data_IF_314803300415
#
_entry.id   IF_314803300415
#
_cell.length_a   1.000
_cell.length_b   1.000
_cell.length_c   1.000
_cell.angle_alpha   90.00
_cell.angle_beta   90.00
_cell.angle_gamma   90.00
#
_symmetry.space_group_name_H-M   'P 1'
#
loop_
_entity.id
_entity.type
_entity.pdbx_description
1 polymer ?
#
# COMPACT_ATOMS: atom_id res chain seq x y z
N UNK A 1 17.08 13.94 26.38
CA UNK A 1 16.14 13.25 25.61
C UNK A 1 14.89 12.02 26.26
N UNK A 2 15.60 11.62 27.01
CA UNK A 2 15.01 10.14 27.31
C UNK A 2 13.46 10.26 28.41
N UNK A 3 13.47 11.69 29.05
CA UNK A 3 11.79 11.67 29.31
C UNK A 3 10.59 11.45 28.78
N UNK A 4 10.69 11.77 27.39
CA UNK A 4 9.51 12.25 26.20
C UNK A 4 9.29 10.65 25.90
N UNK A 5 9.93 9.92 26.02
CA UNK A 5 9.78 8.50 25.36
C UNK A 5 9.26 7.67 26.51
N UNK A 6 9.27 7.96 27.81
CA UNK A 6 8.64 7.11 28.74
C UNK A 6 7.51 7.64 28.61
N UNK A 7 6.94 8.62 28.85
CA UNK A 7 5.76 9.15 28.81
C UNK A 7 4.39 8.80 27.92
N UNK A 8 5.21 8.61 26.46
CA UNK A 8 4.54 7.98 25.55
C UNK A 8 4.38 6.37 25.75
N UNK A 9 5.12 5.93 26.47
CA UNK A 9 4.80 4.34 26.43
C UNK A 9 3.58 4.24 27.94
N UNK A 10 2.82 5.17 28.35
CA UNK A 10 2.29 4.66 29.85
C UNK A 10 0.95 5.11 29.10
N UNK A 11 0.73 5.62 27.81
CA UNK A 11 -0.30 5.91 27.25
C UNK A 11 -1.27 4.73 26.54
N UNK A 12 -0.63 4.24 25.99
CA UNK A 12 -0.77 2.86 25.02
C UNK A 12 -0.61 1.73 25.16
N UNK A 13 -0.75 1.33 27.12
CA UNK A 13 -0.55 -0.21 27.43
C UNK A 13 -2.06 -0.83 27.15
N UNK A 14 -2.95 -0.75 26.26
CA UNK A 14 -3.92 -1.74 26.62
C UNK A 14 -3.53 -3.01 27.63
N UNK A 15 -4.30 -3.55 28.45
CA UNK A 15 -3.55 -5.25 28.94
C UNK A 15 -3.81 -5.71 27.88
N UNK A 16 -2.61 -6.53 28.08
CA UNK A 16 -2.17 -7.56 26.76
C UNK A 16 -3.39 -8.62 26.38
N UNK A 17 -4.00 -8.35 27.26
CA UNK A 17 -5.85 -9.57 26.93
C UNK A 17 -6.38 -8.82 26.33
N UNK A 18 -6.42 -7.29 26.31
CA UNK A 18 -7.32 -6.54 25.70
C UNK A 18 -7.11 -6.58 23.90
N UNK A 19 -5.99 -6.17 23.93
CA UNK A 19 -5.42 -6.51 22.11
C UNK A 19 -5.77 -8.11 21.70
N UNK A 20 -5.94 -9.33 22.69
CA UNK A 20 -5.91 -10.22 22.38
C UNK A 20 -7.94 -10.33 21.97
N UNK A 21 -8.18 -10.02 22.62
CA UNK A 21 -9.61 -9.41 22.49
C UNK A 21 -9.97 -8.80 21.75
N UNK A 22 -10.08 -8.29 21.73
CA UNK A 22 -10.23 -6.86 20.37
C UNK A 22 -10.22 -7.92 18.92
N UNK A 23 -8.41 -8.70 18.54
CA UNK A 23 -8.56 -9.10 17.24
C UNK A 23 -9.38 -10.32 17.53
N UNK A 24 -9.71 -10.98 18.37
CA UNK A 24 -10.41 -12.07 18.09
C UNK A 24 -11.37 -11.76 17.91
N UNK A 25 -12.39 -10.76 18.44
CA UNK A 25 -13.41 -9.90 18.05
C UNK A 25 -13.47 -9.59 16.77
N UNK A 26 -12.32 -8.92 16.23
CA UNK A 26 -12.30 -8.90 14.61
C UNK A 26 -12.41 -10.14 13.64
N UNK A 27 -11.67 -10.96 14.48
CA UNK A 27 -12.28 -12.41 13.64
C UNK A 27 -13.27 -12.43 13.48
N UNK A 28 -14.19 -12.89 14.97
CA UNK A 28 -15.46 -13.05 14.42
C UNK A 28 -16.22 -11.66 13.44
N UNK A 29 -16.32 -10.70 13.56
CA UNK A 29 -17.19 -9.57 12.71
C UNK A 29 -16.76 -10.07 11.41
N UNK A 30 -14.94 -10.66 11.12
CA UNK A 30 -14.59 -10.48 9.69
C UNK A 30 -15.83 -12.42 8.71
N UNK A 31 -15.30 -12.65 9.22
CA UNK A 31 -16.34 -14.30 9.06
C UNK A 31 -17.77 -13.94 9.42
N UNK A 32 -18.58 -13.03 10.05
CA UNK A 32 -19.71 -12.87 9.83
C UNK A 32 -19.97 -12.18 8.51
N UNK A 33 -19.54 -10.74 8.58
CA UNK A 33 -19.45 -10.26 7.71
C UNK A 33 -18.94 -10.96 6.25
N UNK A 34 -18.20 -11.96 5.99
CA UNK A 34 -18.65 -12.60 4.84
C UNK A 34 -19.14 -13.45 4.47
N UNK A 35 -20.16 -14.05 5.36
CA UNK A 35 -21.44 -14.52 4.82
C UNK A 35 -22.39 -13.41 4.51
N UNK A 36 -22.46 -11.91 5.19
CA UNK A 36 -23.61 -11.73 5.06
C UNK A 36 -23.01 -10.53 3.39
N UNK A 37 -21.50 -10.53 3.03
CA UNK A 37 -21.34 -9.85 1.86
C UNK A 37 -21.18 -10.97 0.80
N UNK A 38 -21.53 -11.67 0.89
CA UNK A 38 -21.86 -12.74 -0.03
C UNK A 38 -23.14 -13.15 -0.74
N UNK A 39 -24.42 -12.62 0.65
CA UNK A 39 -25.99 -12.15 0.18
C UNK A 39 -26.23 -11.30 -0.33
N UNK A 40 -25.21 -10.16 -0.10
CA UNK A 40 -25.41 -9.12 -0.79
C UNK A 40 -24.88 -8.59 -2.44
N UNK A 41 -24.21 -9.88 -2.96
CA UNK A 41 -23.97 -9.84 -4.24
C UNK A 41 -23.56 -11.20 -4.86
N UNK A 42 -24.16 -12.08 -5.39
CA UNK A 42 -23.70 -13.67 -6.23
C UNK A 42 -22.19 -13.60 -7.01
N UNK A 43 -21.78 -12.19 -7.55
CA UNK A 43 -20.43 -11.84 -8.33
C UNK A 43 -19.27 -12.34 -7.29
N UNK A 44 -18.36 -12.84 -7.53
CA UNK A 44 -16.55 -12.65 -7.01
C UNK A 44 -16.08 -11.41 -6.73
N UNK A 45 -15.63 -11.02 -5.51
CA UNK A 45 -14.95 -10.16 -5.41
C UNK A 45 -13.72 -9.66 -6.04
N UNK A 46 -14.74 -8.65 -7.13
CA UNK A 46 -14.10 -7.56 -8.09
C UNK A 46 -13.06 -6.93 -7.52
N UNK A 47 -11.82 -6.95 -7.68
CA UNK A 47 -10.61 -5.91 -7.13
C UNK A 47 -10.66 -4.53 -7.95
N UNK A 48 -10.33 -3.44 -7.64
CA UNK A 48 -10.69 -2.25 -8.78
C UNK A 48 -10.10 -2.62 -9.89
N UNK A 49 -8.85 -3.12 -9.65
CA UNK A 49 -7.84 -3.37 -10.46
C UNK A 49 -8.55 -4.37 -11.81
N UNK A 50 -8.91 -5.43 -11.39
CA UNK A 50 -9.86 -6.52 -12.47
C UNK A 50 -11.29 -5.71 -13.01
N UNK A 51 -11.80 -4.88 -12.29
CA UNK A 51 -12.75 -3.87 -12.95
C UNK A 51 -12.32 -2.92 -13.75
N UNK A 52 -11.56 -2.34 -13.85
CA UNK A 52 -11.25 -1.51 -14.75
C UNK A 52 -10.58 -2.30 -16.45
N UNK A 53 -9.78 -3.22 -16.46
CA UNK A 53 -8.93 -4.24 -17.21
C UNK A 53 -10.36 -5.23 -17.46
N UNK A 54 -10.81 -5.11 -17.16
CA UNK A 54 -11.84 -6.96 -17.55
C UNK A 54 -13.12 -6.75 -17.29
N UNK A 55 -14.09 -5.62 -16.97
CA UNK A 55 -15.51 -5.31 -16.38
C UNK A 55 -15.72 -3.74 -17.07
N UNK A 56 -15.00 -3.25 -17.63
CA UNK A 56 -15.24 -1.91 -18.56
C UNK A 56 -15.48 -0.91 -17.21
N UNK A 57 -14.45 -1.23 -15.96
CA UNK A 57 -14.68 -0.39 -14.96
C UNK A 57 -16.25 -0.17 -14.26
N UNK A 58 -17.01 -1.54 -14.50
CA UNK A 58 -18.13 -1.66 -13.70
C UNK A 58 -17.80 -2.52 -11.98
N UNK A 59 -18.22 -1.69 -11.12
CA UNK A 59 -18.19 -2.30 -9.45
C UNK A 59 -19.50 -2.79 -9.40
N UNK A 60 -19.30 -3.78 -8.55
CA UNK A 60 -20.70 -3.76 -7.59
C UNK A 60 -20.60 -2.84 -5.96
N UNK A 61 -21.53 -1.92 -6.57
CA UNK A 61 -21.23 -0.78 -5.77
C UNK A 61 -21.36 -1.24 -4.03
N UNK A 62 -22.55 -1.75 -4.10
CA UNK A 62 -22.82 -1.67 -2.45
C UNK A 62 -21.80 -2.90 -1.71
N UNK A 63 -21.59 -3.85 -2.71
CA UNK A 63 -19.96 -4.71 -1.72
C UNK A 63 -19.23 -4.45 -1.58
N UNK A 64 -18.51 -3.63 -2.45
CA UNK A 64 -17.42 -2.71 -2.47
C UNK A 64 -17.41 -1.56 -1.70
N UNK A 65 -18.17 -1.09 -1.52
CA UNK A 65 -18.61 -0.01 -0.11
C UNK A 65 -18.90 -0.49 1.25
N UNK A 66 -19.69 -1.70 1.51
CA UNK A 66 -19.98 -2.41 2.76
C UNK A 66 -18.32 -2.98 2.70
N UNK A 67 -17.54 -3.91 1.39
CA UNK A 67 -16.23 -4.21 2.12
C UNK A 67 -15.37 -3.19 2.55
N UNK A 68 -15.32 -1.96 1.63
CA UNK A 68 -14.40 -1.04 2.18
C UNK A 68 -14.88 -0.47 3.51
N UNK A 69 -16.08 -0.06 3.93
CA UNK A 69 -16.60 0.08 5.42
C UNK A 69 -15.92 -1.23 6.75
N UNK A 70 -16.43 -2.09 6.45
CA UNK A 70 -15.68 -3.29 6.81
C UNK A 70 -13.88 -2.89 7.40
N UNK A 71 -13.15 -2.85 6.05
CA UNK A 71 -11.66 -3.04 6.21
C UNK A 71 -11.21 -1.75 7.16
N UNK A 72 -12.08 -0.61 7.28
CA UNK A 72 -12.08 0.68 7.90
C UNK A 72 -11.73 -0.13 9.47
N UNK A 73 -13.14 -0.26 10.05
CA UNK A 73 -13.46 -0.83 11.25
C UNK A 73 -11.99 -2.14 11.42
N UNK A 74 -11.52 -2.96 10.63
CA UNK A 74 -10.93 -4.35 11.09
C UNK A 74 -9.60 -3.30 11.34
N UNK A 75 -8.91 -2.69 10.68
CA UNK A 75 -7.66 -1.65 10.30
C UNK A 75 -7.81 -0.87 12.20
N UNK A 76 -8.85 -0.68 12.11
CA UNK A 76 -9.26 0.55 13.29
C UNK A 76 -9.46 -0.57 14.77
N UNK A 77 -9.66 -1.99 14.37
CA UNK A 77 -9.62 -2.91 15.54
C UNK A 77 -8.03 -3.30 15.53
N UNK A 78 -6.69 -3.13 14.95
CA UNK A 78 -5.85 -3.63 14.81
C UNK A 78 -4.79 -4.35 13.74
N UNK A 79 -6.14 -5.02 12.96
CA UNK A 79 -5.35 -5.63 12.05
C UNK A 79 -4.73 -5.17 11.10
N UNK A 80 -3.53 -6.16 10.81
CA UNK A 80 -2.32 -5.67 10.62
C UNK A 80 -2.74 -5.72 8.74
N UNK A 81 -3.25 -5.24 8.14
CA UNK A 81 -3.65 -4.01 6.82
C UNK A 81 -3.70 -3.04 6.73
N UNK A 82 -3.75 -2.46 5.63
CA UNK A 82 -3.83 -0.49 5.35
C UNK A 82 -5.28 -0.14 4.99
N UNK A 83 -5.54 0.56 5.28
CA UNK A 83 -6.52 1.53 5.29
C UNK A 83 -6.62 2.35 4.06
N UNK A 84 -6.22 2.58 3.21
CA UNK A 84 -6.30 3.09 1.89
C UNK A 84 -6.71 2.32 0.72
N UNK A 85 -7.24 1.00 1.24
CA UNK A 85 -7.96 0.34 0.70
C UNK A 85 -9.61 1.02 0.25
N UNK A 86 -9.67 0.95 1.38
CA UNK A 86 -11.61 1.85 1.61
C UNK A 86 -11.84 3.10 0.65
N UNK A 87 -10.84 4.16 0.72
CA UNK A 87 -11.23 5.52 0.10
C UNK A 87 -10.62 5.03 -1.45
N UNK A 88 -9.85 4.35 -1.56
CA UNK A 88 -9.83 3.89 -3.08
C UNK A 88 -11.15 3.39 -3.69
N UNK A 89 -11.29 2.19 -3.09
CA UNK A 89 -12.56 1.38 -3.58
C UNK A 89 -13.78 2.49 -3.34
N UNK A 90 -14.08 3.10 -2.42
CA UNK A 90 -15.49 4.16 -2.70
C UNK A 90 -14.84 5.40 -3.79
N UNK A 91 -13.98 5.96 -4.09
CA UNK A 91 -13.36 6.59 -4.98
C UNK A 91 -13.74 5.89 -6.08
N UNK A 92 -13.47 5.09 -6.25
CA UNK A 92 -14.16 3.95 -7.34
C UNK A 92 -14.92 4.29 -7.73
N UNK A 93 -16.09 3.86 -6.72
CA UNK A 93 -17.58 3.10 -6.96
C UNK A 93 -18.41 4.46 -7.41
N UNK A 94 -17.88 5.65 -6.42
CA UNK A 94 -18.85 6.92 -6.72
C UNK A 94 -18.29 7.23 -8.66
N UNK A 95 -16.79 7.26 -8.81
CA UNK A 95 -16.31 7.24 -10.55
C UNK A 95 -17.59 6.53 -11.71
N UNK A 96 -17.69 5.21 -10.99
CA UNK A 96 -18.79 3.91 -11.50
C UNK A 96 -19.68 4.77 -11.69
N UNK A 97 -20.79 5.29 -10.40
CA UNK A 97 -21.75 5.85 -10.47
C UNK A 97 -22.29 6.89 -11.25
N UNK A 98 -21.44 7.79 -11.25
CA UNK A 98 -20.85 9.25 -12.49
C UNK A 98 -21.10 8.72 -13.37
N UNK A 99 -20.42 7.59 -14.32
CA UNK A 99 -20.06 7.35 -15.18
C UNK A 99 -21.30 6.21 -15.70
N UNK A 100 -22.36 5.83 -14.95
CA UNK A 100 -23.82 5.34 -15.29
C UNK A 100 -24.62 7.04 -15.83
N UNK A 101 -24.62 7.47 -15.04
CA UNK A 101 -25.73 8.57 -14.69
C UNK A 101 -25.04 9.65 -15.72
N UNK A 102 -23.87 9.95 -16.45
CA UNK A 102 -23.59 10.28 -17.42
C UNK A 102 -23.52 9.51 -18.54
N UNK A 103 -23.59 8.58 -18.67
CA UNK A 103 -23.08 7.77 -20.11
C UNK A 103 -22.09 7.72 -20.61
N UNK A 104 -20.94 7.62 -19.93
CA UNK A 104 -19.82 7.31 -20.66
C UNK A 104 -19.25 6.09 -21.09
N UNK A 105 -18.60 6.29 -22.49
CA UNK A 105 -17.84 5.33 -22.67
C UNK A 105 -17.15 4.22 -21.96
N UNK A 106 -17.17 2.91 -22.28
CA UNK A 106 -16.37 1.94 -21.56
C UNK A 106 -15.17 2.20 -21.65
N UNK A 107 -14.48 3.05 -22.90
CA UNK A 107 -13.21 3.36 -22.10
C UNK A 107 -13.16 4.85 -21.52
N UNK A 108 -14.01 6.19 -21.53
CA UNK A 108 -13.94 7.14 -20.14
C UNK A 108 -14.14 6.41 -18.64
N UNK A 109 -15.22 5.26 -18.78
CA UNK A 109 -16.00 4.63 -17.66
C UNK A 109 -14.48 4.13 -17.29
N UNK A 110 -13.35 3.15 -17.68
CA UNK A 110 -12.14 2.37 -17.14
C UNK A 110 -11.36 3.85 -16.60
N UNK A 111 -11.13 5.12 -17.36
CA UNK A 111 -10.47 5.99 -16.79
C UNK A 111 -10.78 7.03 -15.63
N UNK A 112 -12.19 6.68 -15.58
CA UNK A 112 -12.98 8.31 -14.96
C UNK A 112 -12.79 7.17 -13.38
N UNK A 113 -12.96 5.62 -13.37
CA UNK A 113 -13.03 4.54 -12.35
C UNK A 113 -11.76 4.82 -11.80
N UNK A 114 -10.18 4.77 -12.87
CA UNK A 114 -8.93 4.86 -12.19
C UNK A 114 -8.68 6.25 -11.50
N UNK A 115 -8.98 7.16 -11.99
CA UNK A 115 -9.08 8.40 -11.09
C UNK A 115 -9.55 8.47 -10.21
N UNK A 116 -11.03 8.02 -9.60
CA UNK A 116 -11.77 8.33 -8.52
C UNK A 116 -11.23 7.13 -7.42
N UNK A 117 -10.40 6.01 -7.50
CA UNK A 117 -9.20 5.05 -6.80
C UNK A 117 -8.29 6.27 -6.47
N UNK A 118 -7.57 6.52 -7.93
CA UNK A 118 -6.29 7.56 -7.32
C UNK A 118 -6.66 8.85 -6.05
N UNK A 119 -8.20 9.47 -7.01
CA UNK A 119 -8.41 10.50 -5.92
C UNK A 119 -9.00 10.12 -4.74
N UNK A 120 -9.36 8.58 -4.21
CA UNK A 120 -9.77 8.22 -2.83
C UNK A 120 -8.50 8.14 -2.17
N UNK A 121 -7.46 8.04 -2.96
CA UNK A 121 -5.79 7.74 -2.28
C UNK A 121 -5.53 8.85 -2.12
N UNK A 122 -5.53 10.16 -2.77
CA UNK A 122 -5.07 11.70 -3.13
C UNK A 122 -5.71 12.15 -1.84
N UNK A 123 -7.12 12.19 -1.29
CA UNK A 123 -8.24 12.76 -0.05
C UNK A 123 -7.67 11.94 0.88
N UNK A 124 -7.35 10.73 1.10
CA UNK A 124 -6.95 10.03 2.52
C UNK A 124 -5.44 10.13 3.13
N UNK A 125 -4.41 10.61 2.20
CA UNK A 125 -2.90 10.85 2.25
C UNK A 125 -2.49 12.79 2.27
N UNK A 126 -3.34 13.36 1.84
CA UNK A 126 -3.03 15.01 1.69
C UNK A 126 -2.12 14.47 -0.04
N UNK A 127 -2.22 13.70 -0.83
CA UNK A 127 -1.25 13.67 -1.92
C UNK A 127 -1.58 13.64 -3.37
N UNK A 128 -2.41 15.03 -3.66
CA UNK A 128 -3.04 14.97 -5.06
C UNK A 128 -1.96 14.84 -6.19
N UNK A 129 -0.82 14.59 -6.20
CA UNK A 129 0.30 14.90 -7.91
C UNK A 129 0.36 13.25 -7.28
N UNK A 130 0.74 12.13 -6.36
CA UNK A 130 1.23 11.00 -6.22
C UNK A 130 -0.41 10.07 -6.14
N UNK A 131 -1.57 10.63 -6.09
CA UNK A 131 -2.41 9.56 -6.12
C UNK A 131 -3.04 10.12 -7.81
N UNK A 132 -3.05 11.27 -8.35
CA UNK A 132 -3.33 10.98 -9.74
C UNK A 132 -2.20 10.48 -10.47
N UNK A 133 -0.77 10.12 -10.22
CA UNK A 133 0.14 9.26 -10.66
C UNK A 133 -0.35 7.91 -10.73
N UNK A 134 -0.33 7.98 -9.44
CA UNK A 134 -1.34 6.39 -9.01
C UNK A 134 -2.21 5.36 -9.27
N UNK A 135 -3.26 6.88 -9.81
CA UNK A 135 -4.42 6.35 -10.83
C UNK A 135 -3.87 5.73 -12.23
N UNK A 136 -2.56 6.67 -12.94
CA UNK A 136 -2.83 6.38 -14.29
C UNK A 136 -1.53 5.23 -14.37
N UNK A 137 -0.78 5.53 -13.54
CA UNK A 137 0.84 4.34 -13.65
C UNK A 137 0.33 2.94 -12.85
N UNK A 138 -0.23 3.18 -11.88
CA UNK A 138 -0.65 1.61 -11.48
C UNK A 138 -1.99 1.10 -11.28
N UNK A 139 -3.12 2.11 -11.62
CA UNK A 139 -4.13 1.36 -11.93
C UNK A 139 -4.68 1.14 -12.99
N UNK A 140 -4.29 2.35 -14.08
CA UNK A 140 -4.33 2.15 -15.34
C UNK A 140 -3.70 1.59 -16.17
N UNK A 141 -2.20 1.68 -15.37
CA UNK A 141 -1.33 1.08 -16.22
C UNK A 141 -0.39 1.59 -17.21
N UNK A 142 -0.85 3.00 -17.46
CA UNK A 142 -0.35 3.17 -18.62
C UNK A 142 -0.37 4.78 -18.86
N UNK A 143 1.01 5.55 -19.02
CA UNK A 143 1.36 6.46 -18.15
C UNK A 143 0.69 7.56 -19.70
N UNK A 144 -0.42 7.80 -20.09
CA UNK A 144 -0.47 8.64 -21.36
C UNK A 144 -1.17 10.34 -21.02
N UNK A 145 -0.50 11.16 -21.76
CA UNK A 145 -0.87 12.86 -21.30
C UNK A 145 -2.89 12.63 -21.59
N UNK A 146 -3.50 12.08 -22.25
CA UNK A 146 -4.55 12.25 -22.56
C UNK A 146 -5.31 11.51 -20.70
N UNK A 147 -4.81 11.06 -19.78
CA UNK A 147 -4.74 10.59 -18.97
C UNK A 147 -4.56 11.17 -17.59
N UNK A 148 -3.52 12.06 -17.72
CA UNK A 148 -2.90 13.30 -16.94
C UNK A 148 -4.06 14.20 -16.30
N UNK A 149 -4.27 15.17 -16.86
CA UNK A 149 -5.51 16.18 -16.64
C UNK A 149 -6.60 15.50 -15.94
N UNK A 150 -7.16 14.61 -16.52
CA UNK A 150 -8.49 13.91 -16.11
C UNK A 150 -8.36 13.75 -13.99
N UNK A 151 -7.03 13.26 -14.38
CA UNK A 151 -6.36 12.05 -12.86
C UNK A 151 -5.99 13.34 -11.59
N UNK A 152 -5.21 14.27 -12.08
CA UNK A 152 -4.80 15.41 -11.40
C UNK A 152 -5.74 16.57 -11.06
N UNK A 153 -7.33 16.47 -12.28
CA UNK A 153 -8.52 17.04 -11.61
C UNK A 153 -9.29 16.70 -10.19
N UNK A 154 -9.40 15.18 -10.74
CA UNK A 154 -10.09 14.61 -9.88
C UNK A 154 -9.17 14.25 -8.70
N UNK A 155 -8.36 14.36 -8.23
CA UNK A 155 -7.01 14.15 -7.19
C UNK A 155 -6.99 15.62 -6.86
N UNK A 156 -6.81 16.70 -7.32
CA UNK A 156 -6.81 17.89 -6.48
C UNK A 156 -8.40 18.07 -5.87
N UNK A 157 -9.25 18.38 -6.48
CA UNK A 157 -10.63 18.37 -6.17
C UNK A 157 -11.05 17.49 -4.89
N UNK A 158 -10.79 16.52 -4.80
CA UNK A 158 -10.95 15.46 -3.74
C UNK A 158 -10.01 15.40 -2.99
N UNK A 159 -8.79 16.23 -2.55
CA UNK A 159 -7.53 16.33 -1.63
C UNK A 159 -8.26 18.17 -1.40
N UNK A 160 -8.39 19.35 -2.07
CA UNK A 160 -9.04 20.32 -1.47
C UNK A 160 -10.26 20.39 -0.87
N UNK A 161 -11.36 19.18 -0.95
CA UNK A 161 -12.59 19.16 -0.36
C UNK A 161 -12.00 17.89 1.30
N UNK A 162 -11.12 17.15 0.97
CA UNK A 162 -10.71 16.84 2.38
C UNK A 162 -9.57 17.59 3.23
N UNK A 163 -9.57 18.38 2.78
CA UNK A 163 -8.40 19.58 3.69
C UNK A 163 -9.69 20.35 4.46
N UNK A 164 -10.99 20.51 4.09
CA UNK A 164 -11.84 20.88 5.11
C UNK A 164 -12.51 20.07 6.15
N UNK A 165 -12.23 18.93 6.61
CA UNK A 165 -11.97 17.69 7.67
C UNK A 165 -10.86 17.43 7.85
N UNK A 166 -9.53 17.49 7.52
CA UNK A 166 -8.25 16.68 7.32
C UNK A 166 -7.48 17.79 7.60
N UNK A 167 -6.60 17.89 8.29
CA UNK A 167 -5.12 18.86 8.27
C UNK A 167 -4.07 18.49 7.48
N UNK A 168 -4.02 19.48 6.62
CA UNK A 168 -2.81 19.72 5.14
C UNK A 168 -1.61 19.68 5.82
N UNK A 169 -1.34 18.81 6.47
CA UNK A 169 0.25 18.48 6.82
C UNK A 169 0.67 16.88 6.23
N UNK A 170 2.17 16.96 6.39
CA UNK A 170 2.87 15.67 5.67
C UNK A 170 2.44 14.65 6.70
N UNK A 171 1.97 13.47 5.92
CA UNK A 171 1.49 12.24 6.82
C UNK A 171 3.07 11.84 7.99
N UNK A 172 4.19 11.89 7.00
CA UNK A 172 5.81 11.38 7.73
C UNK A 172 6.36 12.76 8.11
N UNK A 173 6.25 13.04 9.23
CA UNK A 173 7.98 13.89 9.59
C UNK A 173 9.04 13.59 9.76
N UNK A 174 10.16 13.54 8.01
CA UNK A 174 11.40 13.44 8.42
C UNK A 174 12.31 14.66 8.85
N UNK A 175 13.38 13.73 9.69
CA UNK A 175 14.40 14.92 10.16
C UNK A 175 14.94 15.51 8.98
N UNK A 176 15.77 16.82 8.41
CA UNK A 176 16.62 17.35 7.98
C UNK A 176 18.20 16.80 8.10
N UNK A 177 18.40 15.95 6.90
CA UNK A 177 19.37 15.37 6.83
C UNK A 177 20.35 15.59 5.84
N UNK A 178 21.89 16.21 6.10
CA UNK A 178 22.84 16.37 5.17
C UNK A 178 22.74 16.15 4.12
N UNK A 179 22.92 17.09 2.81
CA UNK A 179 23.04 16.39 1.75
C UNK A 179 24.65 15.80 1.61
N UNK A 180 24.58 14.49 1.27
CA UNK A 180 25.97 13.66 1.42
C UNK A 180 26.06 12.64 -0.08
N UNK A 181 27.25 13.03 -0.90
CA UNK A 181 27.19 12.07 -2.04
C UNK A 181 27.40 10.54 -1.62
N UNK A 182 27.24 10.10 -0.71
CA UNK A 182 27.54 8.99 0.08
C UNK A 182 26.08 8.70 -0.05
N UNK A 183 25.00 9.20 0.32
CA UNK A 183 23.45 8.98 -0.18
C UNK A 183 23.48 8.39 -1.33
N UNK A 184 23.79 8.67 -2.51
CA UNK A 184 23.88 8.38 -3.78
C UNK A 184 24.47 6.92 -3.90
N UNK A 185 25.38 6.75 -3.48
CA UNK A 185 26.07 5.66 -3.51
C UNK A 185 25.09 4.25 -3.00
N UNK A 186 24.91 5.00 -1.36
CA UNK A 186 23.54 3.94 -0.80
C UNK A 186 22.47 3.72 -1.33
N UNK A 187 22.04 4.92 -2.67
CA UNK A 187 20.87 4.84 -3.45
C UNK A 187 20.63 3.84 -3.91
N UNK A 188 21.87 3.55 -4.79
CA UNK A 188 22.09 2.32 -5.52
C UNK A 188 22.13 0.72 -5.04
N UNK A 189 23.51 0.72 -4.05
CA UNK A 189 23.22 -0.42 -3.27
C UNK A 189 21.64 -0.46 -2.22
N UNK A 190 21.20 0.18 -1.76
CA UNK A 190 20.08 0.12 -1.55
C UNK A 190 18.52 -0.40 -2.21
N UNK A 191 18.67 0.04 -3.59
CA UNK A 191 17.98 -0.25 -4.87
C UNK A 191 18.37 -1.80 -4.90
N UNK A 192 19.79 -2.00 -5.61
CA UNK A 192 20.04 -3.60 -5.29
C UNK A 192 20.01 -4.45 -4.38
N UNK A 193 19.91 -4.18 -2.82
CA UNK A 193 19.04 -5.07 -2.02
C UNK A 193 17.77 -4.83 -1.96
N UNK A 194 17.47 -3.98 -2.28
CA UNK A 194 15.79 -3.59 -2.44
C UNK A 194 15.09 -4.96 -3.63
N UNK A 195 15.70 -4.99 -4.50
CA UNK A 195 14.95 -5.56 -5.82
C UNK A 195 14.60 -7.05 -5.84
N UNK A 196 15.52 -7.33 -5.04
CA UNK A 196 14.52 -9.35 -4.90
C UNK A 196 13.92 -9.38 -4.22
N UNK A 197 13.58 -8.57 -2.73
CA UNK A 197 12.29 -8.34 -2.02
C UNK A 197 10.91 -8.17 -2.20
N UNK A 198 10.54 -7.71 -3.41
CA UNK A 198 9.77 -7.31 -3.44
C UNK A 198 8.88 -8.31 -4.56
N UNK A 199 9.94 -9.31 -5.65
CA UNK A 199 9.44 -10.59 -5.94
C UNK A 199 9.13 -11.38 -4.72
N UNK A 200 9.99 -11.48 -3.87
CA UNK A 200 9.52 -12.72 -2.51
C UNK A 200 8.25 -12.40 -2.23
N UNK A 201 7.85 -10.67 -1.76
CA UNK A 201 6.56 -10.63 -1.25
C UNK A 201 5.74 -10.78 -1.58
N UNK A 202 5.40 -10.16 -3.61
CA UNK A 202 4.44 -10.40 -4.15
C UNK A 202 3.82 -11.80 -4.57
N UNK A 203 4.71 -12.68 -4.59
CA UNK A 203 4.61 -14.28 -4.25
C UNK A 203 4.10 -14.51 -3.64
N UNK A 204 4.41 -14.43 -2.04
CA UNK A 204 4.16 -14.78 -1.00
C UNK A 204 2.52 -13.95 -1.21
N UNK A 205 2.14 -12.76 -1.21
CA UNK A 205 1.13 -12.23 -1.40
C UNK A 205 -0.09 -12.89 -2.32
N UNK A 206 0.19 -13.24 -3.24
CA UNK A 206 -0.28 -13.88 -4.57
C UNK A 206 -0.81 -15.27 -4.13
N UNK A 207 0.78 -15.81 -3.42
CA UNK A 207 0.00 -17.46 -2.39
C UNK A 207 -0.96 -17.23 -1.89
N UNK A 208 -0.90 -16.24 -0.40
CA UNK A 208 -2.02 -16.29 0.46
C UNK A 208 -3.67 -15.51 -0.12
N UNK A 209 -3.19 -15.08 -0.87
CA UNK A 209 -4.92 -14.26 -1.81
C UNK A 209 -5.47 -16.15 -2.59
N UNK A 210 -4.47 -16.82 -2.99
CA UNK A 210 -4.96 -18.07 -3.77
C UNK A 210 -5.45 -19.05 -2.72
N UNK A 211 -4.91 -18.77 -1.79
CA UNK A 211 -5.20 -19.91 -0.24
C UNK A 211 -6.63 -19.20 0.37
N UNK A 212 -7.43 -18.50 0.25
CA UNK A 212 -8.19 -17.77 0.80
C UNK A 212 -9.58 -18.65 1.16
N UNK A 213 -9.98 -18.72 2.38
CA UNK A 213 -10.68 -19.90 2.95
C UNK A 213 -11.77 -19.53 2.17
N UNK A 214 -12.57 -20.73 1.43
CA UNK A 214 -14.08 -21.31 1.04
C UNK A 214 -14.55 -21.67 1.64
N UNK A 215 -16.46 -21.75 1.55
CA UNK A 215 -17.43 -22.72 2.32
C UNK A 215 -16.85 -22.22 4.01
N UNK A 216 -17.17 -23.02 4.43
CA UNK A 216 -17.23 -22.91 6.35
C UNK A 216 -16.17 -22.15 6.91
N UNK A 217 -15.01 -22.53 6.20
CA UNK A 217 -13.43 -22.15 6.81
C UNK A 217 -13.26 -20.41 6.68
N UNK A 218 -14.74 -19.74 5.95
CA UNK A 218 -14.41 -18.14 5.87
C UNK A 218 -14.61 -17.90 7.28
N UNK A 219 -15.67 -18.44 7.77
CA UNK A 219 -15.92 -18.29 9.37
C UNK A 219 -14.87 -17.92 10.61
N UNK A 220 -14.16 -19.61 10.41
CA UNK A 220 -12.99 -20.27 11.22
C UNK A 220 -11.75 -19.63 11.09
N UNK A 221 -11.23 -19.65 9.83
CA UNK A 221 -10.06 -19.16 9.76
C UNK A 221 -9.49 -17.82 10.31
N UNK A 222 -10.62 -16.89 9.76
CA UNK A 222 -10.45 -14.86 10.44
C UNK A 222 -10.07 -15.14 12.03
N UNK A 223 -11.08 -15.70 12.78
CA UNK A 223 -10.91 -15.78 13.93
C UNK A 223 -9.37 -16.76 14.75
N UNK A 224 -9.19 -17.26 14.01
CA UNK A 224 -7.60 -18.05 14.57
C UNK A 224 -6.44 -17.12 13.89
N UNK A 225 -7.02 -16.81 12.80
CA UNK A 225 -5.70 -15.98 12.10
C UNK A 225 -5.38 -14.91 12.97
N UNK A 226 -6.78 -13.84 13.15
CA UNK A 226 -6.61 -13.20 14.54
C UNK A 226 -6.12 -13.26 15.58
N UNK A 227 -6.65 -14.35 16.14
CA UNK A 227 -6.04 -14.43 17.30
C UNK A 227 -4.72 -14.98 17.77
N UNK A 228 -4.22 -15.64 16.60
CA UNK A 228 -2.48 -15.91 16.24
C UNK A 228 -1.60 -14.30 16.13
N UNK A 229 -2.46 -13.68 15.47
CA UNK A 229 -2.04 -12.08 15.56
C UNK A 229 -1.92 -11.77 16.74
N UNK A 230 -3.11 -11.75 17.60
CA UNK A 230 -3.72 -11.24 18.69
C UNK A 230 -2.23 -11.49 19.90
N UNK A 231 -1.99 -12.99 20.11
CA UNK A 231 -1.04 -13.71 20.59
C UNK A 231 0.53 -12.57 20.09
N UNK A 232 0.63 -13.19 18.98
CA UNK A 232 2.11 -12.10 18.61
C UNK A 232 2.21 -10.99 18.93
N UNK A 233 1.17 -10.10 18.75
CA UNK A 233 1.17 -8.36 19.89
C UNK A 233 1.30 -8.21 20.78
N UNK A 234 0.77 -9.07 21.62
CA UNK A 234 0.95 -9.20 23.02
C UNK A 234 2.73 -9.45 23.11
N UNK A 235 3.60 -9.09 22.19
CA UNK A 235 5.17 -9.70 22.31
C UNK A 235 5.82 -8.48 21.62
N UNK A 236 4.84 -8.37 20.01
CA UNK A 236 5.31 -6.94 19.58
C UNK A 236 3.89 -6.33 19.01
N UNK A 237 3.80 -5.59 19.49
CA UNK A 237 2.78 -4.33 19.40
C UNK A 237 2.89 -3.28 18.11
N UNK A 238 3.95 -3.71 17.50
CA UNK A 238 4.34 -2.79 16.34
C UNK A 238 3.70 -3.59 15.21
N UNK A 239 3.29 -4.68 15.16
CA UNK A 239 2.70 -5.55 14.24
C UNK A 239 1.42 -4.88 13.77
N UNK A 240 0.58 -4.15 14.42
CA UNK A 240 -0.67 -3.79 14.81
C UNK A 240 -1.17 -3.08 13.90
N UNK A 241 -2.44 -2.58 13.14
CA UNK A 241 -2.94 -1.82 12.14
C UNK A 241 -1.56 -1.51 11.36
N UNK A 242 -2.21 -0.22 10.38
CA UNK A 242 -1.50 -0.23 8.70
C UNK A 242 0.67 0.21 9.26
N UNK A 243 0.48 0.39 10.46
CA UNK A 243 1.66 0.75 10.66
C UNK A 243 2.85 2.28 10.98
N UNK A 244 1.44 3.31 10.34
CA UNK A 244 2.54 4.50 10.44
C UNK A 244 3.47 4.76 11.18
N UNK A 245 2.91 4.44 12.58
CA UNK A 245 3.86 4.75 13.79
C UNK A 245 5.26 4.00 13.25
N UNK A 246 5.72 3.24 13.51
CA UNK A 246 6.45 2.68 12.69
C UNK A 246 7.22 3.09 11.87
N UNK A 247 6.82 3.42 10.71
CA UNK A 247 7.60 3.65 9.49
C UNK A 247 8.20 5.58 10.00
N UNK A 248 7.07 6.07 10.90
CA UNK A 248 7.55 7.47 11.49
C UNK A 248 8.87 7.09 12.01
N UNK A 249 9.00 6.28 13.05
CA UNK A 249 9.76 5.80 14.00
C UNK A 249 11.49 5.40 12.94
N UNK A 250 11.14 4.56 12.01
CA UNK A 250 11.72 4.44 10.74
C UNK A 250 12.56 5.38 10.52
N UNK A 251 11.61 6.32 9.79
CA UNK A 251 12.21 7.58 9.07
C UNK A 251 13.30 8.69 9.52
N UNK A 252 12.82 8.45 11.73
CA UNK A 252 13.44 9.05 12.68
C UNK A 252 14.39 8.21 13.15
N UNK A 253 15.66 7.30 12.48
CA UNK A 253 16.66 6.35 12.43
C UNK A 253 16.29 5.92 14.26
N UNK A 254 15.35 5.83 14.54
CA UNK A 254 14.96 5.64 16.04
C UNK A 254 14.84 4.08 16.40
N UNK A 255 14.70 3.40 15.60
CA UNK A 255 14.41 1.46 15.74
C UNK A 255 16.17 1.06 16.10
N UNK A 256 15.97 0.39 16.93
CA UNK A 256 16.81 -0.88 17.12
C UNK A 256 17.36 -1.73 16.03
N UNK A 257 18.24 -2.23 15.54
CA UNK A 257 18.61 -3.19 14.43
C UNK A 257 17.97 -4.19 15.14
N UNK A 258 17.79 -4.76 16.01
CA UNK A 258 17.72 -6.16 16.28
C UNK A 258 16.02 -6.00 16.17
N UNK A 259 15.41 -5.39 16.67
CA UNK A 259 14.26 -4.40 16.51
C UNK A 259 13.47 -4.83 14.81
N UNK A 260 14.18 -3.90 14.52
CA UNK A 260 14.33 -4.03 12.67
C UNK A 260 14.61 -4.94 11.88
N UNK A 261 15.33 -6.06 12.27
CA UNK A 261 15.46 -7.19 11.15
C UNK A 261 14.20 -8.17 11.88
N UNK A 262 14.02 -8.14 13.07
CA UNK A 262 12.79 -9.59 13.45
C UNK A 262 11.33 -8.56 12.97
N UNK A 263 11.42 -7.51 12.75
CA UNK A 263 9.83 -7.08 12.18
C UNK A 263 9.69 -6.92 10.48
N UNK A 264 11.00 -7.35 10.13
CA UNK A 264 11.32 -7.15 8.62
C UNK A 264 10.44 -8.58 7.95
N UNK A 265 10.75 -9.10 9.11
CA UNK A 265 10.12 -10.90 8.86
C UNK A 265 8.77 -11.34 9.64
N UNK A 266 8.43 -10.74 10.74
CA UNK A 266 7.14 -10.62 11.13
C UNK A 266 6.24 -9.91 10.56
N UNK A 267 6.03 -8.48 9.85
CA UNK A 267 5.12 -7.92 9.78
C UNK A 267 5.02 -8.16 8.23
N UNK A 268 5.41 -9.18 7.48
CA UNK A 268 5.06 -9.71 6.20
C UNK A 268 4.21 -10.86 6.63
N UNK A 269 4.56 -11.69 7.37
CA UNK A 269 4.29 -12.75 7.99
C UNK A 269 3.02 -12.56 8.34
N UNK A 270 2.43 -11.92 9.61
CA UNK A 270 1.39 -10.73 10.08
C UNK A 270 0.49 -10.14 8.51
N UNK A 271 0.49 -9.82 7.72
CA UNK A 271 0.47 -9.37 6.71
C UNK A 271 -0.30 -10.50 5.86
N UNK A 272 0.60 -11.46 5.66
CA UNK A 272 0.45 -12.68 4.88
C UNK A 272 -1.00 -13.29 5.57
N UNK A 273 -0.73 -13.40 7.00
CA UNK A 273 -2.10 -14.35 7.88
C UNK A 273 -2.86 -13.83 7.88
N UNK A 274 -3.59 -12.09 7.78
CA UNK A 274 -4.59 -12.00 7.90
C UNK A 274 -5.33 -11.57 6.17
N UNK A 275 -4.38 -11.54 5.14
CA UNK A 275 -4.81 -12.11 3.70
C UNK A 275 -4.98 -13.42 3.73
N UNK A 276 -4.03 -14.35 4.04
CA UNK A 276 -4.83 -15.46 3.91
C UNK A 276 -5.49 -16.21 4.92
N UNK A 277 -6.64 -15.60 6.28
CA UNK A 277 -8.03 -15.60 6.81
C UNK A 277 -8.64 -14.83 5.59
N UNK A 278 -8.06 -14.44 4.63
CA UNK A 278 -9.86 -13.41 4.19
C UNK A 278 -10.02 -12.21 4.38
N UNK A 279 -9.58 -11.64 5.41
CA UNK A 279 -9.71 -10.19 5.65
C UNK A 279 -9.67 -9.28 4.64
N UNK A 280 -10.84 -8.19 4.82
CA UNK A 280 -10.58 -7.18 3.86
C UNK A 280 -9.67 -5.90 4.38
N UNK A 281 -8.46 -5.59 3.08
CA UNK A 281 -7.31 -4.57 3.43
C UNK A 281 -6.67 -3.83 2.49
N UNK A 282 -6.32 -2.78 2.34
CA UNK A 282 -5.10 -2.35 1.51
C UNK A 282 -3.47 -3.37 1.94
N UNK A 283 -2.71 -2.96 1.05
CA UNK A 283 -1.46 -3.62 0.85
C UNK A 283 -0.56 -2.68 0.34
N UNK A 284 -0.98 -1.27 0.35
CA UNK A 284 0.14 0.02 0.13
C UNK A 284 0.73 0.20 1.44
N UNK A 285 0.20 0.83 2.20
CA UNK A 285 0.62 0.53 3.72
C UNK A 285 1.68 0.22 4.67
N UNK A 286 1.22 -1.24 4.85
CA UNK A 286 1.68 -2.77 5.19
C UNK A 286 2.80 -2.86 4.04
N UNK A 287 3.03 -2.24 2.68
CA UNK A 287 4.24 -2.79 2.09
C UNK A 287 5.64 -1.97 2.43
N UNK A 288 4.29 -0.25 2.74
CA UNK A 288 5.44 0.56 2.76
C UNK A 288 6.00 0.68 4.30
N UNK A 289 5.77 0.10 5.17
CA UNK A 289 6.68 -0.27 6.22
C UNK A 289 7.40 -1.66 5.92
N UNK A 290 7.25 -2.60 5.74
CA UNK A 290 8.00 -4.03 5.89
C UNK A 290 9.19 -3.23 4.87
N UNK A 291 8.65 -2.37 4.18
CA UNK A 291 9.97 -1.99 3.18
C UNK A 291 11.07 -0.81 3.51
N UNK A 292 10.60 0.17 4.72
CA UNK A 292 11.17 1.05 5.65
C UNK A 292 12.23 -0.05 6.96
N UNK A 293 11.68 -0.35 6.74
CA UNK A 293 12.53 -1.89 7.48
C UNK A 293 13.57 -2.56 6.73
N UNK A 294 13.62 -2.86 5.73
CA UNK A 294 14.65 -3.57 5.08
C UNK A 294 15.66 -2.49 5.00
N UNK A 295 15.11 -1.07 4.09
CA UNK A 295 16.01 -0.22 4.15
C UNK A 295 16.81 0.51 5.02
N UNK A 296 16.18 0.69 6.46
CA UNK A 296 16.65 0.31 7.63
C UNK A 296 17.60 -1.06 8.59
N UNK A 297 17.69 -2.14 7.86
CA UNK A 297 18.14 -2.92 7.88
C UNK A 297 19.56 -3.13 7.49
N UNK A 298 19.32 -2.33 5.78
CA UNK A 298 20.88 -1.98 5.04
C UNK A 298 21.05 -1.11 5.42
N UNK A 299 20.65 -0.01 5.74
CA UNK A 299 21.44 0.93 6.18
C UNK A 299 22.29 0.92 7.52
N UNK A 300 21.93 0.02 8.31
CA UNK A 300 22.53 -0.19 9.46
C UNK A 300 23.86 -1.29 8.97
N UNK A 301 23.90 -1.99 8.30
CA UNK A 301 24.85 -2.57 7.59
C UNK A 301 26.03 -1.57 6.55
N UNK A 302 25.51 -1.05 6.43
CA UNK A 302 25.77 0.32 5.47
C UNK A 302 26.56 1.17 6.67
N UNK A 303 26.21 1.29 7.38
CA UNK A 303 26.97 2.21 8.14
C UNK A 303 27.84 1.64 9.41
N UNK A 304 28.04 0.26 9.19
CA UNK A 304 29.25 -0.08 9.84
C UNK A 304 30.53 0.07 9.17
N UNK A 305 30.90 0.38 8.03
CA UNK A 305 31.79 0.74 6.44
C UNK A 305 31.21 2.51 6.63
N UNK A 306 30.54 3.00 6.45
CA UNK A 306 30.54 4.38 6.22
C UNK A 306 28.82 5.01 7.29
N UNK A 307 29.35 5.77 8.37
CA UNK A 307 29.19 5.95 9.33
C UNK A 307 28.04 7.38 9.12
N UNK A 308 28.38 8.00 8.43
CA UNK A 308 28.10 9.62 7.59
C UNK A 308 26.60 8.95 7.11
N UNK A 309 25.89 8.23 6.74
CA UNK A 309 24.98 8.49 5.98
C UNK A 309 23.62 8.28 6.83
N UNK A 310 22.99 8.74 7.56
CA UNK A 310 21.71 8.81 8.56
C UNK A 310 20.69 7.19 8.32
N UNK A 311 20.29 6.24 9.45
CA UNK A 311 19.68 5.38 9.33
C UNK A 311 18.42 5.84 8.67
N UNK A 312 17.65 6.93 9.19
CA UNK A 312 16.23 7.52 8.78
C UNK A 312 16.27 7.67 7.42
N UNK A 313 17.34 8.23 7.11
CA UNK A 313 17.55 8.48 5.31
C UNK A 313 17.78 6.57 4.41
N UNK A 314 18.15 6.23 5.08
CA UNK A 314 18.19 4.56 4.34
C UNK A 314 16.63 4.18 4.50
N UNK A 315 16.24 4.05 5.54
CA UNK A 315 14.74 3.83 5.80
C UNK A 315 14.07 4.12 4.96
N UNK A 316 14.03 5.57 4.28
CA UNK A 316 12.98 6.20 3.55
C UNK A 316 13.29 6.09 1.76
N UNK A 317 14.53 5.85 1.78
CA UNK A 317 15.46 5.30 0.29
C UNK A 317 14.63 4.46 0.01
N UNK A 318 14.73 3.00 1.46
CA UNK A 318 14.58 1.83 1.18
C UNK A 318 12.92 1.66 1.16
N UNK A 319 12.10 2.57 1.78
CA UNK A 319 10.61 2.72 1.59
C UNK A 319 10.66 3.02 0.17
N UNK A 320 11.14 4.01 -0.94
CA UNK A 320 10.81 4.11 -2.19
C UNK A 320 11.16 3.67 -2.95
N UNK A 321 12.23 2.46 -2.66
CA UNK A 321 12.88 1.24 -3.76
C UNK A 321 11.69 0.18 -4.09
N UNK A 322 11.70 -0.53 -2.64
CA UNK A 322 10.47 -1.36 -2.62
C UNK A 322 9.14 -1.51 -2.87
N UNK A 323 8.54 -0.25 -2.50
CA UNK A 323 6.85 0.58 -2.43
C UNK A 323 7.06 0.90 -4.27
N UNK A 324 7.96 1.01 -5.25
CA UNK A 324 8.02 1.06 -6.43
C UNK A 324 8.21 -0.11 -6.99
N UNK A 325 9.24 -0.91 -6.81
CA UNK A 325 8.78 -2.34 -7.01
C UNK A 325 8.13 -3.21 -6.69
N UNK A 326 7.49 -3.08 -5.71
CA UNK A 326 6.17 -4.15 -5.69
C UNK A 326 4.80 -3.57 -6.45
N UNK A 327 4.70 -2.46 -6.58
CA UNK A 327 3.54 -1.33 -7.29
C UNK A 327 3.95 -1.64 -8.37
N UNK A 328 4.62 -1.02 -9.05
CA UNK A 328 5.64 -1.48 -10.32
C UNK A 328 5.27 -0.02 -11.20
N UNK A 329 5.05 0.80 -10.12
CA UNK A 329 5.11 2.68 -10.08
C UNK A 329 5.79 3.51 -9.73
N UNK A 330 7.49 3.46 -10.42
CA UNK A 330 8.40 4.58 -10.32
C UNK A 330 8.09 5.85 -10.19
N UNK A 331 7.48 6.55 -11.10
CA UNK A 331 6.84 7.75 -11.12
C UNK A 331 5.84 8.09 -10.38
N UNK A 332 5.20 7.37 -9.99
CA UNK A 332 4.27 7.58 -8.99
C UNK A 332 4.74 7.16 -7.62
N UNK A 333 5.75 6.59 -7.05
CA UNK A 333 6.36 6.67 -6.02
C UNK A 333 7.20 7.43 -5.56
N UNK A 334 8.02 8.24 -6.42
CA UNK A 334 8.73 8.83 -6.16
C UNK A 334 7.92 10.19 -5.98
N UNK A 335 6.72 10.39 -6.53
CA UNK A 335 5.84 11.77 -6.30
C UNK A 335 5.43 11.63 -4.86
N UNK A 336 4.73 10.34 -4.92
CA UNK A 336 3.59 10.21 -3.26
C UNK A 336 4.86 9.95 -1.93
N UNK A 337 5.75 9.36 -1.94
CA UNK A 337 6.96 9.51 -1.31
C UNK A 337 7.24 10.91 -0.77
N UNK A 338 7.38 11.93 -1.63
CA UNK A 338 7.75 13.10 -1.33
C UNK A 338 7.01 13.72 -0.76
N UNK A 339 5.20 14.24 -1.43
CA UNK A 339 4.33 14.68 -0.98
C UNK A 339 3.97 13.56 0.70
N UNK A 340 4.17 12.32 0.95
CA UNK A 340 4.16 12.05 2.25
C UNK A 340 4.88 12.62 3.41
N UNK A 341 5.74 12.87 2.76
CA UNK A 341 6.96 13.31 3.60
C UNK A 341 7.20 14.72 3.64
N UNK A 342 6.71 15.69 3.27
CA UNK A 342 6.90 16.94 2.65
C UNK A 342 8.29 17.49 2.25
N UNK A 343 8.88 16.40 2.10
CA UNK A 343 10.30 16.44 1.83
C UNK A 343 10.80 17.29 0.81
N UNK A 344 12.02 18.18 1.08
CA UNK A 344 12.85 18.94 0.08
C UNK A 344 13.37 18.22 -0.98
N UNK A 345 13.94 18.80 -2.33
CA UNK A 345 14.39 18.61 -3.37
C UNK A 345 15.70 17.68 -3.24
N UNK A 346 16.52 17.93 -2.23
CA UNK A 346 18.08 17.18 -2.11
C UNK A 346 17.73 15.58 -1.96
N UNK A 347 16.21 14.93 -1.14
CA UNK A 347 16.25 13.36 -1.64
C UNK A 347 15.65 13.20 -2.80
N UNK A 348 15.23 14.24 -3.69
CA UNK A 348 14.77 13.33 -5.06
C UNK A 348 15.49 12.48 -5.69
N UNK A 349 17.11 13.33 -5.73
CA UNK A 349 17.83 12.28 -6.73
C UNK A 349 18.49 10.83 -6.14
N UNK A 350 18.61 10.62 -4.67
CA UNK A 350 18.78 9.76 -4.14
C UNK A 350 17.70 8.76 -4.37
N UNK A 351 16.46 9.09 -4.04
CA UNK A 351 15.29 8.55 -4.14
C UNK A 351 14.99 7.59 -5.78
N UNK A 352 15.40 9.06 -6.57
CA UNK A 352 15.13 8.53 -7.75
C UNK A 352 16.08 7.15 -8.27
N UNK A 353 17.13 7.31 -7.45
CA UNK A 353 18.19 6.11 -8.21
C UNK A 353 17.87 4.91 -7.49
N UNK A 354 17.04 4.78 -6.11
CA UNK A 354 16.90 3.78 -5.22
C UNK A 354 15.64 3.17 -5.62
N UNK A 355 14.66 3.65 -6.63
CA UNK A 355 13.51 3.27 -6.72
C UNK A 355 13.61 3.00 -8.94
N UNK A 356 14.71 3.94 -9.47
CA UNK A 356 14.86 3.56 -10.46
C UNK A 356 15.55 1.61 -10.73
N UNK A 357 16.97 1.36 -9.63
CA UNK A 357 17.48 0.50 -9.46
C UNK A 357 16.38 -0.72 -9.31
N UNK A 358 15.78 -0.34 -7.69
CA UNK A 358 14.78 -1.74 -7.67
C UNK A 358 13.61 -2.49 -8.49
N UNK A 359 13.30 -1.39 -9.47
CA UNK A 359 12.52 -1.87 -10.60
C UNK A 359 12.89 -2.21 -11.15
N UNK A 360 14.03 -1.64 -11.96
CA UNK A 360 14.19 -2.87 -13.27
C UNK A 360 14.69 -4.35 -12.79
N UNK A 361 15.33 -4.00 -11.64
CA UNK A 361 15.78 -5.41 -11.42
C UNK A 361 14.55 -6.42 -10.81
N UNK A 362 14.18 -5.80 -9.96
CA UNK A 362 12.17 -6.67 -9.95
C UNK A 362 11.53 -6.82 -10.73
N UNK A 363 11.74 -5.94 -12.10
CA UNK A 363 10.73 -6.39 -13.17
C UNK A 363 11.58 -7.19 -14.26
N UNK A 364 12.36 -7.55 -13.96
CA UNK A 364 13.56 -8.47 -14.64
C UNK A 364 13.00 -9.54 -14.03
N UNK A 365 12.85 -9.70 -13.19
CA UNK A 365 12.57 -11.02 -12.14
C UNK A 365 11.31 -11.53 -12.34
N UNK A 366 10.36 -10.60 -11.62
CA UNK A 366 8.88 -10.70 -11.59
C UNK A 366 7.99 -9.21 -11.76
N UNK A 367 7.40 -9.21 -13.71
CA UNK A 367 6.80 -8.01 -13.70
C UNK A 367 5.45 -7.60 -13.27
N UNK A 368 4.96 -8.75 -12.32
CA UNK A 368 3.68 -8.40 -11.94
C UNK A 368 3.70 -7.52 -10.33
N UNK A 369 3.32 -6.60 -10.44
CA UNK A 369 2.77 -5.60 -9.42
C UNK A 369 2.47 -6.64 -8.00
N UNK A 370 1.93 -5.89 -6.93
CA UNK A 370 0.99 -6.26 -5.66
C UNK A 370 -0.97 -6.43 -6.13
N UNK A 371 -0.98 -5.62 -6.75
CA UNK A 371 -1.96 -5.64 -7.63
C UNK A 371 -2.54 -6.37 -8.30
N UNK A 372 -2.01 -7.15 -9.23
CA UNK A 372 -2.19 -8.22 -9.98
C UNK A 372 -2.04 -9.25 -9.48
N UNK A 373 -1.93 -9.40 -8.06
CA UNK A 373 -1.85 -10.51 -7.27
C UNK A 373 -3.86 -11.45 -6.99
N UNK A 374 -4.55 -10.64 -7.08
CA UNK A 374 -5.66 -11.14 -7.28
C UNK A 374 -5.98 -11.78 -8.80
N UNK A 375 -5.18 -11.04 -9.53
CA UNK A 375 -5.82 -11.56 -10.98
C UNK A 375 -5.21 -13.22 -11.14
N UNK A 376 -5.96 -13.90 -12.31
CA UNK A 376 -5.99 -14.93 -12.89
C UNK A 376 -4.96 -14.77 -13.83
N UNK A 377 -4.18 -16.12 -13.82
CA UNK A 377 -2.90 -15.87 -15.08
C UNK A 377 -3.14 -15.22 -16.43
N UNK A 378 -4.66 -15.71 -16.63
CA UNK A 378 -4.68 -15.88 -18.07
C UNK A 378 -5.00 -13.82 -17.97
N UNK A 379 -5.74 -13.25 -17.25
CA UNK A 379 -6.27 -12.17 -17.01
C UNK A 379 -4.89 -11.24 -17.03
N UNK A 380 -3.66 -11.79 -16.40
CA UNK A 380 -2.48 -10.98 -16.33
C UNK A 380 -1.84 -10.89 -17.67
N UNK A 381 -1.93 -12.01 -18.09
CA UNK A 381 -1.35 -12.28 -19.81
C UNK A 381 -2.00 -11.25 -20.41
N UNK A 382 -3.44 -11.24 -20.46
CA UNK A 382 -4.47 -10.38 -21.36
C UNK A 382 -4.20 -8.61 -20.78
N UNK A 383 -3.86 -8.36 -19.57
CA UNK A 383 -3.70 -7.00 -19.12
C UNK A 383 -2.25 -6.15 -19.52
N UNK A 384 -1.51 -7.67 -19.58
CA UNK A 384 -0.30 -6.81 -20.24
C UNK A 384 -0.17 -6.71 -22.20
N UNK A 385 -0.98 -7.86 -22.30
CA UNK A 385 -0.86 -7.15 -24.29
C UNK A 385 -2.07 -6.04 -24.20
N UNK A 386 -3.01 -5.62 -23.54
CA UNK A 386 -4.19 -4.42 -23.59
C UNK A 386 -2.83 -3.20 -22.91
N UNK A 387 -2.24 -3.07 -22.53
CA UNK A 387 -1.53 -2.49 -22.11
C UNK A 387 -0.17 -1.72 -23.01
N UNK A 388 0.70 -3.03 -23.59
CA UNK A 388 1.07 -2.41 -24.83
C UNK A 388 0.73 -1.90 -25.32
N UNK A 389 -0.61 -1.91 -25.89
CA UNK A 389 -1.56 -2.10 -26.80
C UNK A 389 -2.05 -0.16 -26.82
N UNK A 390 -2.52 -0.03 -25.64
CA UNK A 390 -2.31 1.78 -24.83
C UNK A 390 -1.02 2.69 -24.62
N UNK A 391 -0.13 1.79 -24.55
CA UNK A 391 1.27 2.80 -24.48
C UNK A 391 1.35 3.21 -26.11
N UNK A 392 1.77 1.86 -27.22
CA UNK A 392 1.68 2.34 -28.46
C UNK A 392 0.91 3.01 -29.39
N UNK A 393 -0.45 3.34 -28.82
CA UNK A 393 -1.11 4.17 -29.33
C UNK A 393 -1.73 3.55 -30.81
N UNK A 394 -3.16 3.76 -31.65
CA UNK A 394 -3.31 3.51 -32.50
C UNK A 394 -2.57 3.84 -34.00
N UNK A 395 -1.81 4.98 -33.83
CA UNK A 395 -0.92 4.88 -35.21
C UNK A 395 0.58 4.11 -35.47
N UNK A 396 0.94 3.70 -35.05
CA UNK A 396 1.50 2.50 -35.50
C UNK A 396 1.70 1.05 -35.62
N UNK A 397 0.24 0.73 -36.19
CA UNK A 397 -0.13 -0.45 -36.43
C UNK A 397 -0.39 -0.47 -37.53
#
# INVERSE_FOLDING_TARGET
MDGKFSKQRSIWRPCAFSIFLILLGAGIVTGLAQVVLRKLSSGNDIDTTAAIWFHAGRLPALRTLASATLSVVLVGMGVSLGREGAPKQAGSVFANFFSDLTRLSDDQRRLLVACGAGAGMAAAYGVPLGGALFAIEVVRGALALRFILPALLCSAVATAVAWTLLPNAPTYQIPSYPDSRLSLLFAIVCGLAAGPFPVLYVRLVRWAERNKPSGWHRIVRPVFGLALLGVLAIRFPQLLANGRDVSQLLFAGSVPFVLAALLLVLKPAAILLCIGSGVPGGLFTPSLKSVALLGSVVGFLWSLVFPHVPIGLCGFLGAGAVLSATTQGPVSTVILMMELTGEKRAFVLPLLLAVTVATMISRSIEPRSIYDARLTNNQIQVRQRLRNKVQVGPELQ
#
